data_IF_156624511379
#
_entry.id   IF_156624511379
#
_cell.length_a   1.000
_cell.length_b   1.000
_cell.length_c   1.000
_cell.angle_alpha   90.00
_cell.angle_beta   90.00
_cell.angle_gamma   90.00
#
_symmetry.space_group_name_H-M   'P 1'
#
loop_
_entity.id
_entity.type
_entity.pdbx_description
1 polymer ?
#
# COMPACT_ATOMS: atom_id res chain seq x y z
N UNK A 1 15.57 4.96 14.86
CA UNK A 1 15.44 6.11 14.00
C UNK A 1 14.34 6.86 14.08
N UNK A 2 14.95 8.38 14.14
CA UNK A 2 13.50 9.33 13.79
C UNK A 2 13.37 9.58 12.26
N UNK A 3 11.70 9.24 12.10
CA UNK A 3 11.59 9.49 10.26
C UNK A 3 11.43 10.64 10.46
N UNK A 4 11.64 10.87 9.34
CA UNK A 4 11.04 12.62 8.61
C UNK A 4 9.78 12.74 9.05
N UNK A 5 8.83 13.53 9.12
CA UNK A 5 7.47 14.00 8.96
C UNK A 5 6.79 13.98 8.10
N UNK A 6 5.57 14.17 8.13
CA UNK A 6 5.08 14.05 6.81
C UNK A 6 5.00 15.22 6.50
N UNK A 7 5.28 16.70 6.91
CA UNK A 7 5.56 17.25 6.37
C UNK A 7 6.88 17.79 5.69
N UNK A 8 7.85 17.26 6.53
CA UNK A 8 9.55 17.15 5.52
C UNK A 8 9.12 16.63 4.13
N UNK A 9 8.74 15.28 3.86
CA UNK A 9 8.15 14.46 2.80
C UNK A 9 7.39 15.28 1.94
N UNK A 10 6.43 16.17 2.00
CA UNK A 10 5.85 17.44 1.55
C UNK A 10 6.92 18.21 1.36
N UNK A 11 7.31 18.99 2.35
CA UNK A 11 8.32 20.03 1.21
C UNK A 11 9.66 19.86 0.35
N UNK A 12 10.05 18.33 0.74
CA UNK A 12 10.97 18.10 -0.15
C UNK A 12 9.88 17.34 -1.45
N UNK A 13 8.75 17.08 -1.66
CA UNK A 13 8.21 16.70 -2.96
C UNK A 13 8.16 18.27 -3.73
N UNK A 14 7.67 19.32 -2.84
CA UNK A 14 7.75 20.92 -3.29
C UNK A 14 8.84 20.93 -4.05
N UNK A 15 9.74 20.99 -3.44
CA UNK A 15 11.33 21.33 -4.00
C UNK A 15 11.30 20.46 -5.39
N UNK A 16 11.50 19.36 -4.82
CA UNK A 16 11.81 18.68 -6.19
C UNK A 16 10.57 18.37 -7.41
N UNK A 17 9.37 19.43 -7.57
CA UNK A 17 8.74 19.55 -8.15
C UNK A 17 8.66 20.90 -8.53
N UNK A 18 9.37 21.76 -8.05
CA UNK A 18 9.39 23.25 -8.77
C UNK A 18 9.69 23.59 -9.76
N UNK A 19 10.15 23.04 -11.23
CA UNK A 19 9.70 22.89 -12.15
C UNK A 19 8.70 23.34 -12.73
N UNK A 20 8.65 23.71 -13.65
CA UNK A 20 7.08 24.04 -14.58
C UNK A 20 6.67 22.53 -15.08
N UNK A 21 7.70 21.87 -15.19
CA UNK A 21 7.03 20.32 -16.06
C UNK A 21 6.40 19.62 -14.71
N UNK A 22 6.19 19.83 -13.33
CA UNK A 22 5.55 19.33 -12.60
C UNK A 22 4.53 20.45 -11.71
N UNK A 23 4.18 21.42 -12.04
CA UNK A 23 3.36 22.20 -11.69
C UNK A 23 2.51 22.01 -11.03
N UNK A 24 1.21 21.12 -11.38
CA UNK A 24 0.05 20.68 -11.27
C UNK A 24 0.92 20.14 -9.83
N UNK A 25 1.24 19.21 -9.25
CA UNK A 25 1.77 18.15 -8.36
C UNK A 25 2.49 19.19 -7.43
N UNK A 26 2.69 20.14 -7.71
CA UNK A 26 3.87 21.39 -7.17
C UNK A 26 2.57 22.17 -6.59
N UNK A 27 1.79 22.56 -6.91
CA UNK A 27 0.04 23.51 -6.63
C UNK A 27 -0.51 22.40 -5.84
N UNK A 28 -0.81 21.22 -5.62
CA UNK A 28 -1.24 20.13 -4.74
C UNK A 28 -0.78 19.88 -3.60
N UNK A 29 0.94 19.55 -4.15
CA UNK A 29 2.03 19.85 -2.13
C UNK A 29 1.49 21.06 -1.71
N UNK A 30 1.56 22.26 -2.27
CA UNK A 30 1.69 23.31 -1.45
C UNK A 30 0.13 23.59 -0.73
N UNK A 31 -0.65 23.08 -1.50
CA UNK A 31 -1.83 23.46 -1.20
C UNK A 31 -2.67 22.60 0.09
N UNK A 32 -1.84 21.09 0.32
CA UNK A 32 -1.87 19.71 0.77
C UNK A 32 -1.00 20.63 2.09
N UNK A 33 0.25 21.51 2.24
CA UNK A 33 0.82 21.92 3.18
C UNK A 33 0.03 22.54 3.79
N UNK A 34 -0.45 23.69 3.35
CA UNK A 34 -1.21 25.00 3.77
C UNK A 34 -2.98 24.13 4.81
N UNK A 35 -3.42 23.38 3.91
CA UNK A 35 -4.28 22.55 4.68
C UNK A 35 -3.38 21.78 6.33
N UNK A 36 -2.24 21.03 6.04
CA UNK A 36 -2.04 20.47 7.22
C UNK A 36 -1.67 21.94 8.66
N UNK A 37 -1.36 23.24 7.81
CA UNK A 37 -0.52 24.27 8.56
C UNK A 37 -2.34 24.54 9.44
N UNK A 38 -3.00 24.60 8.62
CA UNK A 38 -4.77 24.83 9.02
C UNK A 38 -5.29 23.88 10.24
N UNK A 39 -4.60 22.40 9.73
CA UNK A 39 -5.23 21.81 10.79
C UNK A 39 -4.82 21.67 12.12
N UNK A 40 -3.08 22.15 11.97
CA UNK A 40 -2.34 22.19 13.47
C UNK A 40 -2.88 23.03 14.19
N UNK A 41 -3.65 23.84 13.79
CA UNK A 41 -4.58 25.98 14.51
C UNK A 41 -5.53 25.21 14.67
N UNK A 42 -6.11 24.56 14.15
CA UNK A 42 -7.66 24.73 14.25
C UNK A 42 -8.19 23.61 13.85
N UNK A 43 -8.27 22.39 13.95
CA UNK A 43 -8.41 21.10 13.76
C UNK A 43 -9.88 21.41 12.67
N UNK A 44 -9.78 22.20 11.60
CA UNK A 44 -10.61 22.09 11.08
C UNK A 44 -11.23 21.31 10.41
N UNK A 45 -10.06 20.07 9.86
CA UNK A 45 -10.47 18.68 9.31
C UNK A 45 -10.64 17.66 10.09
N UNK A 46 -11.64 16.86 9.43
CA UNK A 46 -11.15 15.20 10.06
C UNK A 46 -10.10 14.43 9.70
N UNK A 47 -9.38 13.64 10.81
CA UNK A 47 -8.50 12.99 10.00
C UNK A 47 -8.44 12.48 9.03
N UNK A 48 -8.97 11.68 8.22
CA UNK A 48 -9.83 10.83 6.97
C UNK A 48 -9.27 12.13 5.69
N UNK A 49 -9.52 13.20 6.10
CA UNK A 49 -9.61 13.82 4.99
C UNK A 49 -8.37 14.36 4.47
N UNK A 50 -7.47 14.89 5.93
CA UNK A 50 -6.42 15.18 6.36
C UNK A 50 -5.21 14.23 5.41
N UNK A 51 -5.40 12.92 5.75
CA UNK A 51 -5.04 11.51 5.04
C UNK A 51 -5.13 11.28 3.66
N UNK A 52 -5.99 11.47 3.31
CA UNK A 52 -6.87 11.44 2.02
C UNK A 52 -5.52 12.47 1.05
N UNK A 53 -5.88 14.02 1.47
CA UNK A 53 -4.95 14.71 0.75
C UNK A 53 -3.93 14.58 0.42
N UNK A 54 -2.84 13.59 1.83
CA UNK A 54 -1.13 13.33 1.79
C UNK A 54 -1.39 12.01 0.65
N UNK A 55 -2.27 11.47 0.64
CA UNK A 55 -2.01 10.16 -0.31
C UNK A 55 -2.16 10.54 -1.66
N UNK A 56 -3.42 11.46 -2.06
CA UNK A 56 -3.79 12.22 -3.36
C UNK A 56 -2.37 13.02 -3.72
N UNK A 57 -1.45 13.44 -3.23
CA UNK A 57 -0.08 14.18 -3.65
C UNK A 57 1.03 12.89 -4.09
N UNK A 58 1.19 11.88 -2.92
CA UNK A 58 1.82 11.45 -3.77
C UNK A 58 1.83 9.98 -4.33
N UNK A 59 0.38 10.27 -4.97
CA UNK A 59 -0.13 9.03 -5.76
C UNK A 59 0.34 10.08 -7.38
N UNK A 60 0.02 11.90 -7.05
CA UNK A 60 0.60 12.44 -8.29
C UNK A 60 1.71 12.42 -8.88
N UNK A 61 2.23 11.77 -7.34
CA UNK A 61 3.82 12.34 -7.76
C UNK A 61 4.58 10.77 -8.04
N UNK A 62 3.96 9.36 -7.84
CA UNK A 62 4.53 8.16 -8.22
C UNK A 62 3.67 8.11 -9.51
N UNK A 63 2.64 8.68 -10.17
CA UNK A 63 2.15 8.92 -11.58
C UNK A 63 2.78 9.53 -12.37
N UNK A 64 3.81 10.31 -12.37
CA UNK A 64 4.53 11.51 -12.84
C UNK A 64 5.57 10.12 -13.35
N UNK A 65 5.71 9.03 -13.14
CA UNK A 65 7.26 8.30 -13.63
C UNK A 65 8.75 8.49 -13.54
N UNK A 66 8.68 9.89 -12.84
CA UNK A 66 9.91 10.35 -12.24
C UNK A 66 10.68 9.38 -11.25
N UNK A 67 11.71 8.29 -11.04
CA UNK A 67 12.10 7.86 -10.26
C UNK A 67 12.60 8.57 -8.94
N UNK A 68 13.01 9.68 -9.17
CA UNK A 68 13.28 10.66 -7.53
C UNK A 68 12.26 11.09 -6.69
N UNK A 69 10.84 11.44 -7.82
CA UNK A 69 9.65 11.87 -7.09
C UNK A 69 9.10 10.47 -6.72
N UNK A 70 9.12 9.27 -7.09
CA UNK A 70 8.43 8.00 -7.06
C UNK A 70 9.22 7.78 -5.67
N UNK A 71 10.33 7.70 -5.01
CA UNK A 71 11.30 7.58 -4.15
C UNK A 71 10.86 8.30 -3.19
N UNK A 72 10.44 9.73 -3.82
CA UNK A 72 9.96 10.72 -2.24
C UNK A 72 8.47 10.12 -1.65
N UNK A 73 7.79 10.00 -3.09
CA UNK A 73 6.43 9.36 -3.06
C UNK A 73 5.96 8.32 -1.91
N UNK A 74 7.27 6.99 -1.97
CA UNK A 74 7.04 6.29 -1.18
C UNK A 74 7.42 6.27 -0.11
N UNK A 75 8.15 6.98 0.15
CA UNK A 75 8.62 7.15 1.78
C UNK A 75 7.47 8.20 2.15
N UNK A 76 6.74 9.06 1.71
CA UNK A 76 5.82 9.80 2.47
C UNK A 76 4.71 8.83 2.43
N UNK A 77 4.34 7.74 1.47
CA UNK A 77 2.82 7.31 1.87
C UNK A 77 3.13 5.93 3.19
N UNK A 78 4.64 6.08 3.10
CA UNK A 78 5.21 4.81 3.90
C UNK A 78 4.81 5.13 5.64
N UNK A 79 5.35 6.83 5.58
CA UNK A 79 5.20 7.24 6.99
C UNK A 79 3.36 7.35 6.92
N UNK A 80 2.27 7.56 6.03
CA UNK A 80 1.00 8.13 6.13
C UNK A 80 0.73 6.49 7.09
N UNK A 81 0.73 5.60 6.03
CA UNK A 81 0.27 4.20 6.43
C UNK A 81 1.06 4.03 8.01
N UNK A 82 2.26 3.77 8.12
CA UNK A 82 3.10 3.77 10.01
C UNK A 82 2.10 4.87 10.46
N UNK A 83 2.55 6.03 10.75
CA UNK A 83 1.81 7.29 11.57
C UNK A 83 0.39 7.54 11.12
N UNK A 84 -0.70 6.78 11.63
CA UNK A 84 -1.92 7.21 10.58
C UNK A 84 -2.31 8.62 11.46
N UNK A 85 -1.95 8.91 12.65
CA UNK A 85 -2.23 10.31 13.45
C UNK A 85 -1.51 11.68 12.96
N UNK A 86 -0.18 10.92 11.48
CA UNK A 86 0.44 12.24 11.23
C UNK A 86 1.35 12.70 11.75
N UNK A 87 1.96 12.43 12.64
CA UNK A 87 3.04 13.26 13.99
C UNK A 87 1.46 13.92 14.98
N UNK A 88 1.01 13.59 15.03
CA UNK A 88 -0.37 14.15 16.38
C UNK A 88 -1.07 15.24 15.01
N UNK A 89 -1.14 15.43 13.73
CA UNK A 89 -1.70 16.63 13.03
C UNK A 89 -3.14 16.35 12.95
N UNK A 90 -3.64 15.21 13.15
CA UNK A 90 -5.25 14.80 12.65
C UNK A 90 -5.78 14.32 13.95
N UNK A 91 -4.97 14.62 15.25
CA UNK A 91 -5.52 14.22 16.85
C UNK A 91 -4.94 13.11 16.93
N UNK A 92 -5.83 12.16 17.94
CA UNK A 92 -5.68 10.93 18.38
C UNK A 92 -7.32 10.46 17.99
N UNK A 93 -8.33 10.83 16.97
CA UNK A 93 -9.48 9.98 16.57
C UNK A 93 -9.34 8.87 16.18
N UNK A 94 -9.56 7.77 16.86
CA UNK A 94 -9.49 6.25 16.51
C UNK A 94 -10.27 5.95 14.54
N UNK A 95 -9.55 5.75 13.63
CA UNK A 95 -10.25 5.18 12.59
C UNK A 95 -11.53 4.24 13.25
N UNK A 96 -12.74 4.71 12.57
CA UNK A 96 -14.15 3.65 12.80
C UNK A 96 -13.34 2.99 11.44
N UNK A 97 -14.07 1.56 11.24
CA UNK A 97 -14.08 0.38 10.61
C UNK A 97 -14.47 0.96 9.04
N UNK A 98 -15.24 2.01 8.82
CA UNK A 98 -15.47 2.28 7.20
C UNK A 98 -14.34 3.36 6.87
N UNK A 99 -13.92 4.08 7.47
CA UNK A 99 -12.48 5.36 7.56
C UNK A 99 -11.43 4.57 7.35
N UNK A 100 -11.15 3.24 7.92
CA UNK A 100 -10.22 2.24 7.60
C UNK A 100 -9.85 1.91 6.42
N UNK A 101 -11.31 1.06 5.86
CA UNK A 101 -11.91 0.53 4.78
C UNK A 101 -11.28 1.55 3.80
N UNK A 102 -12.09 2.83 3.69
CA UNK A 102 -11.51 3.53 2.29
C UNK A 102 -9.91 4.28 2.68
N UNK A 103 -9.40 4.23 3.61
CA UNK A 103 -7.74 4.66 3.77
C UNK A 103 -7.31 3.61 3.15
N UNK A 104 -7.18 2.15 3.07
CA UNK A 104 -7.25 0.70 2.89
C UNK A 104 -7.36 0.91 1.26
N UNK A 105 -8.30 1.38 0.63
CA UNK A 105 -8.37 1.43 -0.46
C UNK A 105 -7.83 2.60 -1.77
N UNK A 106 -7.61 3.79 -0.90
CA UNK A 106 -6.87 5.12 -1.26
C UNK A 106 -5.50 4.74 -1.62
N UNK A 107 -5.42 3.72 -0.27
CA UNK A 107 -3.45 3.31 -0.65
C UNK A 107 -3.43 2.47 -1.76
N UNK A 108 -4.10 1.68 -1.98
CA UNK A 108 -3.90 0.42 -2.94
C UNK A 108 -4.50 1.73 -4.40
N UNK A 109 -5.03 2.16 -4.16
CA UNK A 109 -5.59 3.25 -5.40
C UNK A 109 -3.79 3.96 -5.82
N UNK A 110 -3.28 4.52 -4.93
CA UNK A 110 -1.85 5.34 -4.61
C UNK A 110 -0.79 4.13 -5.30
N UNK A 111 -0.83 3.13 -5.38
CA UNK A 111 0.06 2.19 -5.47
C UNK A 111 -0.40 2.03 -7.01
N UNK A 112 -1.39 1.61 -7.60
CA UNK A 112 -1.91 1.29 -9.20
C UNK A 112 -0.48 1.32 -10.30
N UNK A 113 0.25 1.92 -10.01
CA UNK A 113 1.19 2.29 -11.11
C UNK A 113 2.79 1.44 -10.42
N UNK A 114 2.41 0.39 -9.71
CA UNK A 114 3.53 -0.50 -8.75
C UNK A 114 4.20 -1.09 -9.95
N UNK A 115 3.53 -1.62 -10.90
CA UNK A 115 4.29 -2.73 -12.49
C UNK A 115 5.13 -1.86 -12.76
N UNK A 116 5.02 -0.48 -12.85
CA UNK A 116 5.82 0.47 -14.04
C UNK A 116 7.11 1.28 -13.25
N UNK A 117 7.30 0.74 -12.25
CA UNK A 117 8.12 0.93 -10.88
C UNK A 117 9.44 0.35 -10.87
N UNK A 118 10.71 1.12 -10.97
CA UNK A 118 12.08 -0.03 -10.68
C UNK A 118 11.70 -1.14 -9.78
N UNK A 119 12.42 -2.40 -9.52
CA UNK A 119 12.37 -3.40 -8.43
C UNK A 119 12.83 -2.98 -7.07
N UNK A 120 14.10 -1.45 -6.85
CA UNK A 120 13.49 -1.37 -5.36
C UNK A 120 12.32 -0.53 -5.09
N UNK A 121 12.03 -0.30 -5.52
CA UNK A 121 10.53 0.80 -5.52
C UNK A 121 9.33 0.02 -5.59
N UNK A 122 9.51 -1.09 -6.22
CA UNK A 122 8.35 -2.27 -6.34
C UNK A 122 8.37 -3.12 -4.38
N UNK A 123 9.67 -3.39 -4.49
CA UNK A 123 9.98 -3.81 -3.48
C UNK A 123 9.85 -2.95 -1.70
N UNK A 124 9.95 -1.42 -2.20
CA UNK A 124 9.33 -0.46 -1.40
C UNK A 124 7.86 -0.57 -1.13
N UNK A 125 6.98 -0.42 -2.36
CA UNK A 125 5.68 -0.38 -2.73
C UNK A 125 4.77 -1.78 -1.71
N UNK A 126 5.52 -2.75 -1.94
CA UNK A 126 5.02 -4.15 -1.31
C UNK A 126 5.31 -3.98 -0.15
N UNK A 127 6.58 -3.16 0.74
CA UNK A 127 6.40 -2.96 2.31
C UNK A 127 5.56 -2.23 2.93
N UNK A 128 4.94 -1.10 1.80
CA UNK A 128 3.72 -0.37 2.50
C UNK A 128 2.68 -1.28 2.42
N UNK A 129 2.39 -1.99 1.34
CA UNK A 129 1.32 -3.00 1.58
C UNK A 129 1.50 -3.79 2.51
N UNK A 130 2.45 -4.26 2.89
CA UNK A 130 2.63 -5.61 3.79
C UNK A 130 2.50 -5.02 5.26
N UNK A 131 2.80 -3.46 5.48
CA UNK A 131 2.26 -2.72 6.53
C UNK A 131 0.62 -2.71 6.88
N UNK A 132 0.41 -2.19 5.76
CA UNK A 132 -1.29 -2.14 5.73
C UNK A 132 -2.04 -3.27 5.68
N UNK A 133 -1.41 -4.41 5.73
CA UNK A 133 -2.44 -5.65 5.69
C UNK A 133 -1.98 -6.33 6.93
N UNK A 134 -0.80 -6.20 7.26
CA UNK A 134 -0.58 -7.21 8.52
C UNK A 134 -0.33 -5.81 10.01
N UNK A 135 -0.84 -4.95 10.10
CA UNK A 135 -0.30 -3.65 11.30
C UNK A 135 -1.77 -2.68 10.89
N UNK A 136 -2.14 -2.33 10.01
CA UNK A 136 -3.42 -0.97 9.98
C UNK A 136 -4.67 -2.14 9.80
N UNK A 137 -4.87 -3.11 8.75
CA UNK A 137 -6.20 -3.83 9.13
C UNK A 137 -6.53 -4.60 10.11
N UNK A 138 -7.45 -4.17 10.81
CA UNK A 138 -7.66 -5.13 11.92
C UNK A 138 -8.38 -7.00 11.52
N UNK A 139 -7.69 -7.76 12.29
CA UNK A 139 -7.44 -9.12 11.88
C UNK A 139 -9.05 -9.58 10.95
N UNK A 140 -9.95 -8.90 11.38
CA UNK A 140 -11.40 -9.56 11.27
C UNK A 140 -11.83 -8.96 10.03
N UNK A 141 -11.15 -8.11 9.29
CA UNK A 141 -11.62 -7.57 7.86
C UNK A 141 -10.59 -8.55 6.56
N UNK A 142 -11.65 -10.06 6.28
CA UNK A 142 -10.63 -10.78 5.62
C UNK A 142 -10.75 -10.06 4.26
N UNK A 143 -12.23 -9.70 3.52
CA UNK A 143 -11.46 -9.36 2.68
C UNK A 143 -10.57 -8.12 1.70
N UNK A 144 -10.23 -6.76 2.96
CA UNK A 144 -9.49 -6.40 2.84
C UNK A 144 -8.39 -6.61 2.53
N UNK A 145 -7.92 -7.75 3.93
CA UNK A 145 -6.46 -8.66 3.51
C UNK A 145 -6.67 -9.11 2.22
N UNK A 146 -7.85 -9.93 1.40
CA UNK A 146 -7.60 -10.44 0.56
C UNK A 146 -7.67 -9.61 -0.79
N UNK A 147 -8.29 -8.81 -0.78
CA UNK A 147 -7.93 -7.27 -1.64
C UNK A 147 -6.37 -6.93 -1.67
N UNK A 148 -5.14 -6.78 -0.72
CA UNK A 148 -4.50 -6.41 -1.30
C UNK A 148 -3.42 -7.30 -1.25
N UNK A 149 -3.76 -8.79 -0.52
CA UNK A 149 -2.78 -9.73 -1.46
C UNK A 149 -3.39 -9.91 -2.88
N UNK A 150 -4.36 -10.04 -3.39
CA UNK A 150 -4.76 -10.03 -5.12
C UNK A 150 -4.31 -8.92 -5.60
N UNK A 151 -3.83 -7.45 -5.10
CA UNK A 151 -3.63 -6.04 -5.66
C UNK A 151 -2.16 -6.34 -5.37
N UNK A 152 -1.29 -6.73 -4.54
CA UNK A 152 0.31 -7.07 -5.08
C UNK A 152 0.53 -8.55 -5.91
N UNK A 153 0.03 -9.34 -5.82
CA UNK A 153 -0.07 -10.31 -6.68
C UNK A 153 0.08 -10.06 -8.36
N UNK A 154 -1.51 -9.73 -8.50
CA UNK A 154 -1.45 -9.19 -9.75
C UNK A 154 -0.44 -7.99 -10.52
N UNK A 155 0.21 -7.11 -9.28
CA UNK A 155 1.05 -5.98 -9.86
C UNK A 155 2.38 -6.57 -9.82
N UNK A 156 2.99 -8.09 -9.04
CA UNK A 156 3.71 -8.60 -9.46
C UNK A 156 4.34 -9.48 -9.89
N UNK A 157 3.17 -9.91 -10.53
CA UNK A 157 3.08 -11.23 -11.10
C UNK A 157 3.63 -11.09 -13.11
N UNK A 158 4.51 -11.82 -13.63
CA UNK A 158 4.34 -11.96 -15.11
C UNK A 158 6.06 -12.11 -15.32
N UNK A 159 6.32 -12.86 -15.92
CA UNK A 159 7.45 -13.36 -16.80
C UNK A 159 8.67 -13.16 -17.07
N UNK A 160 9.08 -11.60 -16.30
CA UNK A 160 10.44 -11.01 -16.03
C UNK A 160 10.11 -10.08 -14.82
N UNK A 161 9.87 -10.85 -13.97
CA UNK A 161 9.77 -9.84 -12.26
C UNK A 161 10.65 -10.20 -11.62
N UNK A 162 11.69 -9.22 -11.07
CA UNK A 162 12.88 -9.18 -10.14
C UNK A 162 12.58 -10.23 -9.25
N UNK A 163 13.72 -10.92 -9.10
CA UNK A 163 13.06 -12.23 -7.89
C UNK A 163 13.29 -11.62 -6.27
N UNK A 164 13.49 -10.06 -6.29
CA UNK A 164 13.56 -9.68 -4.93
C UNK A 164 11.81 -9.23 -4.64
N UNK A 165 11.63 -8.65 -6.06
CA UNK A 165 10.13 -8.74 -6.32
C UNK A 165 9.23 -9.54 -5.74
N UNK A 166 9.28 -10.41 -6.39
CA UNK A 166 8.46 -12.22 -6.26
C UNK A 166 8.97 -12.43 -4.70
N UNK A 167 10.02 -12.07 -3.96
CA UNK A 167 10.28 -12.62 -2.55
C UNK A 167 9.44 -11.98 -1.95
N UNK A 168 9.31 -10.71 -2.37
CA UNK A 168 8.75 -9.29 -1.44
C UNK A 168 6.90 -9.77 -1.38
N UNK A 169 6.41 -10.25 -2.46
CA UNK A 169 4.96 -10.53 -3.01
C UNK A 169 4.90 -11.91 -2.07
N UNK A 170 5.91 -12.63 -2.20
CA UNK A 170 5.40 -14.17 -2.21
C UNK A 170 5.36 -14.00 0.33
N UNK A 171 6.58 -13.00 0.34
CA UNK A 171 6.23 -13.26 2.12
C UNK A 171 4.66 -12.18 2.76
N UNK A 172 4.62 -11.19 1.61
CA UNK A 172 3.46 -10.46 1.63
C UNK A 172 2.43 -11.23 1.99
N UNK A 173 1.97 -12.20 0.91
CA UNK A 173 1.16 -13.47 0.83
C UNK A 173 1.08 -14.09 2.14
N UNK A 174 2.57 -14.65 2.60
CA UNK A 174 2.51 -15.68 3.90
C UNK A 174 2.13 -14.88 5.01
N UNK A 175 2.30 -14.08 5.01
CA UNK A 175 1.39 -13.49 5.99
C UNK A 175 0.45 -12.99 6.10
N UNK A 176 0.27 -12.71 4.97
CA UNK A 176 -1.67 -12.51 5.51
C UNK A 176 -2.63 -13.49 5.90
N UNK A 177 -2.00 -14.48 4.79
CA UNK A 177 -2.12 -16.13 4.89
C UNK A 177 -2.08 -16.66 6.51
N UNK A 178 -1.09 -16.38 7.86
CA UNK A 178 -0.93 -16.53 8.83
C UNK A 178 -1.23 -15.90 9.79
N UNK A 179 -1.65 -14.00 9.34
CA UNK A 179 -3.28 -13.40 9.92
C UNK A 179 -4.43 -14.13 9.96
N UNK A 180 -5.01 -14.33 8.92
CA UNK A 180 -6.17 -14.49 8.60
C UNK A 180 -6.62 -16.10 9.63
N UNK A 181 -5.29 -16.82 9.42
CA UNK A 181 -5.36 -18.34 10.36
C UNK A 181 -5.66 -17.99 11.78
N UNK A 182 -4.95 -17.05 11.77
CA UNK A 182 -5.16 -16.62 13.84
C UNK A 182 -6.31 -16.55 14.07
N UNK A 183 -7.08 -15.23 13.27
CA UNK A 183 -8.96 -15.39 13.31
C UNK A 183 -9.37 -16.45 13.19
N UNK A 184 -9.18 -17.10 12.42
CA UNK A 184 -10.23 -18.27 12.04
C UNK A 184 -9.91 -19.03 13.60
N UNK A 185 -8.84 -19.25 14.47
CA UNK A 185 -8.74 -20.08 15.75
C UNK A 185 -9.46 -19.18 16.61
N UNK A 186 -9.59 -17.78 16.69
CA UNK A 186 -10.13 -16.86 17.82
C UNK A 186 -11.75 -16.80 17.35
N UNK A 187 -11.66 -17.09 16.51
CA UNK A 187 -13.33 -17.17 16.09
C UNK A 187 -14.27 -17.99 15.88
N UNK A 188 -13.75 -19.55 16.66
CA UNK A 188 -14.83 -19.93 16.75
C UNK A 188 -15.65 -20.46 17.93
N UNK A 189 -16.15 -19.12 18.36
CA UNK A 189 -16.98 -18.74 18.83
C UNK A 189 -18.58 -18.09 18.54
N UNK A 190 -18.42 -17.92 17.23
CA UNK A 190 -19.62 -17.16 15.97
C UNK A 190 -19.72 -17.09 14.62
N UNK A 191 -20.65 -17.41 14.09
CA UNK A 191 -20.41 -18.14 13.53
C UNK A 191 -20.76 -17.22 11.87
N UNK A 192 -20.09 -18.07 10.49
CA UNK A 192 -20.87 -18.00 9.30
C UNK A 192 -20.09 -17.55 8.21
N UNK A 193 -19.11 -16.44 8.46
CA UNK A 193 -18.92 -15.26 7.59
C UNK A 193 -17.19 -15.84 7.20
N UNK A 194 -16.32 -16.53 7.53
CA UNK A 194 -15.22 -16.52 8.05
C UNK A 194 -14.46 -17.57 7.13
N UNK A 195 -15.51 -18.76 6.54
CA UNK A 195 -15.19 -19.78 5.77
C UNK A 195 -15.02 -19.02 4.47
N UNK A 196 -15.66 -18.34 3.63
CA UNK A 196 -15.56 -17.63 2.86
C UNK A 196 -14.47 -17.08 2.06
N UNK A 197 -13.72 -16.26 3.39
CA UNK A 197 -12.54 -15.70 2.75
C UNK A 197 -11.13 -16.49 2.78
N UNK A 198 -11.37 -17.85 3.82
CA UNK A 198 -10.07 -18.80 3.74
C UNK A 198 -9.89 -19.83 2.48
N UNK A 199 -11.48 -20.01 2.07
CA UNK A 199 -11.85 -21.00 1.08
C UNK A 199 -11.09 -20.08 -0.30
N UNK A 200 -11.38 -18.62 -0.21
CA UNK A 200 -10.99 -17.63 -1.08
C UNK A 200 -9.87 -17.47 -1.94
N UNK A 201 -9.37 -17.59 -0.89
CA UNK A 201 -7.61 -17.43 -0.30
C UNK A 201 -7.21 -19.03 -0.91
N UNK A 202 -7.40 -19.89 -0.17
CA UNK A 202 -7.42 -21.63 -0.47
C UNK A 202 -6.95 -21.48 -2.18
N UNK A 203 -8.01 -21.53 -2.78
CA UNK A 203 -8.58 -21.24 -4.32
C UNK A 203 -7.02 -20.37 -5.17
N UNK A 204 -7.62 -19.38 -4.66
CA UNK A 204 -6.35 -17.77 -4.99
C UNK A 204 -5.34 -18.46 -4.76
N UNK A 205 -4.59 -19.37 -3.78
CA UNK A 205 -3.05 -20.02 -3.87
C UNK A 205 -2.81 -20.84 -4.55
N UNK A 206 -3.93 -21.90 -4.67
CA UNK A 206 -3.87 -23.26 -5.57
C UNK A 206 -3.52 -22.45 -7.05
N UNK A 207 -4.36 -21.60 -7.33
CA UNK A 207 -4.13 -21.33 -8.80
C UNK A 207 -2.77 -20.24 -9.36
N UNK A 208 -2.46 -19.96 -7.80
CA UNK A 208 -0.84 -19.25 -8.04
C UNK A 208 -0.05 -20.11 -8.42
N UNK A 209 -0.09 -21.46 -7.46
CA UNK A 209 0.40 -22.35 -7.28
C UNK A 209 0.51 -23.29 -8.77
N UNK A 210 -0.48 -23.70 -9.33
CA UNK A 210 -0.60 -24.03 -10.88
C UNK A 210 -0.46 -23.94 -11.66
N UNK A 211 0.05 -22.11 -11.63
CA UNK A 211 0.46 -21.31 -13.19
C UNK A 211 1.58 -21.53 -12.38
N UNK A 212 2.70 -21.70 -11.50
CA UNK A 212 3.85 -21.56 -11.36
C UNK A 212 4.72 -22.34 -11.90
N UNK A 213 3.60 -23.67 -11.83
CA UNK A 213 4.24 -25.64 -12.13
C UNK A 213 4.47 -25.34 -13.85
N UNK A 214 3.14 -24.38 -14.12
CA UNK A 214 2.53 -24.56 -15.46
C UNK A 214 3.59 -23.69 -16.22
N UNK A 215 4.51 -22.86 -15.63
CA UNK A 215 5.33 -21.94 -16.23
C UNK A 215 7.16 -22.68 -16.03
N UNK A 216 6.84 -23.12 -15.06
CA UNK A 216 8.39 -24.04 -14.61
C UNK A 216 8.59 -25.12 -15.80
N UNK A 217 7.23 -25.73 -15.90
CA UNK A 217 7.24 -27.10 -17.24
C UNK A 217 7.39 -26.22 -18.49
N UNK A 218 6.65 -24.64 -18.90
CA UNK A 218 7.06 -24.43 -20.02
C UNK A 218 8.71 -24.44 -20.28
N UNK A 219 9.39 -23.54 -19.40
CA UNK A 219 10.58 -23.64 -19.06
C UNK A 219 11.38 -24.66 -19.60
N UNK A 220 11.24 -25.55 -19.02
CA UNK A 220 11.88 -27.32 -19.07
C UNK A 220 11.74 -27.25 -20.48
N UNK A 221 10.52 -27.25 -21.12
CA UNK A 221 10.59 -27.64 -22.46
C UNK A 221 11.24 -26.77 -23.68
N UNK A 222 11.83 -25.58 -23.51
CA UNK A 222 12.72 -24.81 -23.87
C UNK A 222 13.64 -24.82 -24.06
N UNK A 223 14.45 -25.38 -23.02
CA UNK A 223 15.85 -25.62 -22.83
C UNK A 223 16.27 -27.24 -23.48
N UNK A 224 15.38 -27.79 -23.91
CA UNK A 224 15.56 -29.31 -24.11
C UNK A 224 15.55 -28.97 -26.01
N UNK A 225 15.26 -28.38 -26.72
CA UNK A 225 15.02 -27.75 -27.93
C UNK A 225 16.06 -26.90 -28.05
#
# INVERSE_FOLDING_TARGET
>A
MAGLSIENHLKILAQSTSSQRYRPIYENVQLTLDTLDTQKLSYAFKGWQIREKCVSVFKDALESHNPNLSKIALQGLEHVVFHPYLDGITGEEELDAMDARIFVLQVLDSLKCLPLLNAEQQVHGIKILLGLCCDFVPSFDGELIIKIVQFCTSSCSGKNVDSGVMCAAESLSSRAVEKLAINDVNTKGNQVNNLVDVTGLAKFFAQQIERSEFESQQALHLECL
#
